data_IF_390299559098
#
_entry.id   IF_390299559098
#
_cell.length_a   1.000
_cell.length_b   1.000
_cell.length_c   1.000
_cell.angle_alpha   90.00
_cell.angle_beta   90.00
_cell.angle_gamma   90.00
#
_symmetry.space_group_name_H-M   'P 1'
#
loop_
_entity.id
_entity.type
_entity.pdbx_description
1 polymer ?
#
# COMPACT_ATOMS: atom_id res chain seq x y z
N UNK A 1 -60.08 18.49 18.33
CA UNK A 1 -60.01 17.74 17.25
C UNK A 1 -59.25 18.61 16.62
N UNK A 2 -58.37 18.33 15.98
CA UNK A 2 -57.08 19.13 15.35
C UNK A 2 -56.49 20.12 16.34
N UNK A 3 -54.97 19.95 16.52
CA UNK A 3 -54.00 20.42 16.38
C UNK A 3 -52.54 19.35 16.37
N UNK A 4 -52.67 18.64 16.36
CA UNK A 4 -51.34 17.62 16.31
C UNK A 4 -50.60 17.20 15.19
N UNK A 5 -50.95 17.95 13.71
CA UNK A 5 -50.45 16.99 12.58
C UNK A 5 -49.40 18.27 11.60
N UNK A 6 -49.13 19.26 12.31
CA UNK A 6 -47.97 20.07 11.61
C UNK A 6 -46.66 20.39 11.92
N UNK A 7 -45.97 20.32 13.11
CA UNK A 7 -44.83 19.85 13.94
C UNK A 7 -44.27 19.38 13.44
N UNK A 8 -44.89 17.72 13.23
CA UNK A 8 -43.99 16.73 12.88
C UNK A 8 -43.75 16.52 11.73
N UNK A 9 -43.71 17.67 10.35
CA UNK A 9 -43.36 17.28 8.78
C UNK A 9 -42.67 18.46 8.60
N UNK A 10 -42.02 19.28 9.56
CA UNK A 10 -41.01 20.18 9.13
C UNK A 10 -39.83 19.84 10.08
N UNK A 11 -39.55 19.10 11.06
CA UNK A 11 -38.54 18.97 11.64
C UNK A 11 -37.90 17.44 10.39
N UNK A 12 -38.16 17.04 9.62
CA UNK A 12 -37.89 15.96 8.47
C UNK A 12 -37.80 16.88 7.79
N UNK A 13 -37.66 17.40 7.09
CA UNK A 13 -36.85 18.28 6.13
C UNK A 13 -35.27 19.01 6.15
N UNK A 14 -35.18 19.29 7.51
CA UNK A 14 -33.57 19.53 7.83
C UNK A 14 -32.70 18.64 8.10
N UNK A 15 -33.16 17.66 8.02
CA UNK A 15 -32.42 16.00 8.01
C UNK A 15 -31.86 15.22 7.20
N UNK A 16 -32.24 15.78 6.38
CA UNK A 16 -31.99 15.04 4.47
C UNK A 16 -30.74 15.71 3.67
N UNK A 17 -30.52 17.12 4.17
CA UNK A 17 -29.35 17.56 3.39
C UNK A 17 -27.97 18.02 3.66
N UNK A 18 -27.24 17.17 4.92
CA UNK A 18 -26.43 17.27 5.42
C UNK A 18 -25.10 15.85 4.70
N UNK A 19 -26.06 15.07 4.40
CA UNK A 19 -25.75 13.48 3.46
C UNK A 19 -24.52 13.31 2.32
N UNK A 20 -24.46 15.28 1.59
CA UNK A 20 -24.08 15.17 0.56
C UNK A 20 -22.73 16.12 0.58
N UNK A 21 -21.63 16.13 1.98
CA UNK A 21 -20.66 16.62 1.64
C UNK A 21 -19.46 15.80 2.62
N UNK A 22 -18.63 15.57 1.36
CA UNK A 22 -17.68 14.86 2.18
C UNK A 22 -16.42 15.60 3.22
N UNK A 23 -17.14 16.15 4.18
CA UNK A 23 -16.18 16.98 4.94
C UNK A 23 -15.98 16.71 6.89
N UNK A 24 -15.72 15.41 7.14
CA UNK A 24 -15.97 15.27 8.83
C UNK A 24 -14.99 16.12 9.33
N UNK A 25 -15.30 16.92 9.89
CA UNK A 25 -14.40 18.01 10.55
C UNK A 25 -13.76 17.23 11.72
N UNK A 26 -12.32 17.03 12.01
CA UNK A 26 -11.18 16.42 13.26
C UNK A 26 -11.90 16.54 13.95
N UNK A 27 -12.21 15.73 15.48
CA UNK A 27 -12.69 16.05 16.79
C UNK A 27 -11.44 15.69 17.38
N UNK A 28 -11.91 16.40 18.61
CA UNK A 28 -10.89 16.14 19.71
C UNK A 28 -10.71 14.62 20.24
N UNK A 29 -11.55 14.29 19.58
CA UNK A 29 -11.67 12.20 20.36
C UNK A 29 -11.05 11.30 19.59
N UNK A 30 -11.08 11.97 17.95
CA UNK A 30 -10.05 11.39 17.04
C UNK A 30 -8.50 12.09 17.37
N UNK A 31 -8.26 12.80 17.68
CA UNK A 31 -6.55 13.47 18.50
C UNK A 31 -6.50 12.42 19.66
N UNK A 32 -7.37 12.51 19.99
CA UNK A 32 -7.00 11.76 21.14
C UNK A 32 -7.01 10.09 20.93
N UNK A 33 -7.71 9.36 20.36
CA UNK A 33 -7.20 8.09 19.87
C UNK A 33 -6.01 7.73 18.78
N UNK A 34 -5.79 9.19 18.66
CA UNK A 34 -4.48 9.21 17.40
C UNK A 34 -3.15 8.66 18.32
N UNK A 35 -3.21 9.58 20.07
CA UNK A 35 -2.73 9.70 20.68
C UNK A 35 -2.48 8.36 21.56
N UNK A 36 -3.29 7.81 21.51
CA UNK A 36 -3.31 6.26 22.42
C UNK A 36 -2.91 5.67 21.35
N UNK A 37 -3.25 5.35 19.90
CA UNK A 37 -2.61 4.74 18.87
C UNK A 37 -0.77 4.91 18.84
N UNK A 38 -0.70 5.90 19.24
CA UNK A 38 0.74 5.98 19.18
C UNK A 38 1.38 5.76 20.73
N UNK A 39 0.44 5.85 21.24
CA UNK A 39 1.51 5.15 23.28
C UNK A 39 1.35 3.98 22.82
N UNK A 40 0.51 2.83 21.90
CA UNK A 40 0.60 1.50 21.88
C UNK A 40 0.94 1.40 20.32
N UNK A 41 1.82 1.41 19.72
CA UNK A 41 2.03 0.68 18.40
C UNK A 41 1.88 -0.68 18.23
N UNK A 42 0.99 -1.47 17.37
CA UNK A 42 1.20 -2.71 16.86
C UNK A 42 2.47 -3.08 16.12
N UNK A 43 3.65 -3.72 16.99
CA UNK A 43 4.58 -3.89 15.90
C UNK A 43 4.47 -5.29 15.81
N UNK A 44 3.69 -5.50 14.08
CA UNK A 44 3.52 -6.90 13.50
C UNK A 44 4.84 -6.98 12.72
N UNK A 45 5.34 -8.43 12.27
CA UNK A 45 6.33 -8.79 11.75
C UNK A 45 6.30 -7.58 10.25
N UNK A 46 5.55 -7.94 9.59
CA UNK A 46 5.20 -7.28 8.39
C UNK A 46 5.13 -5.15 8.95
N UNK A 47 5.30 -4.99 9.81
CA UNK A 47 5.42 -3.32 9.85
C UNK A 47 6.91 -3.49 10.15
N UNK A 48 7.72 -4.07 10.81
CA UNK A 48 9.24 -4.09 11.23
C UNK A 48 9.81 -4.31 9.72
N UNK A 49 9.54 -5.41 8.97
CA UNK A 49 9.87 -5.61 7.54
C UNK A 49 9.74 -4.26 6.57
N UNK A 50 8.50 -3.86 6.50
CA UNK A 50 7.96 -2.63 5.60
C UNK A 50 8.96 -1.61 6.05
N UNK A 51 9.23 -0.75 7.13
CA UNK A 51 9.88 -0.28 7.52
C UNK A 51 11.75 -0.43 7.27
N UNK A 52 11.93 -1.71 6.73
CA UNK A 52 13.50 -1.81 7.05
C UNK A 52 13.33 -1.60 5.61
N UNK A 53 12.76 -2.25 4.65
CA UNK A 53 12.80 -1.85 3.32
C UNK A 53 12.77 -0.67 2.56
N UNK A 54 12.01 0.15 3.63
CA UNK A 54 11.74 1.52 3.22
C UNK A 54 12.86 2.36 3.45
N UNK A 55 13.55 1.95 4.64
CA UNK A 55 14.52 2.48 5.54
C UNK A 55 15.81 2.09 4.22
N UNK A 56 16.05 1.21 4.27
CA UNK A 56 17.26 0.79 2.90
C UNK A 56 17.04 1.08 2.00
N UNK A 57 15.79 1.47 1.26
CA UNK A 57 15.64 2.60 -0.24
C UNK A 57 15.74 3.62 -0.10
N UNK A 58 15.55 4.85 0.99
CA UNK A 58 15.66 5.85 1.62
C UNK A 58 17.08 5.81 1.39
N UNK A 59 18.13 5.04 2.26
CA UNK A 59 19.26 5.35 2.28
C UNK A 59 20.10 4.32 1.07
N UNK A 60 19.41 4.10 0.36
CA UNK A 60 20.65 3.86 -1.12
C UNK A 60 20.34 5.34 -1.83
N UNK A 61 18.92 5.64 -2.23
CA UNK A 61 18.94 6.89 -2.66
C UNK A 61 19.58 7.94 -2.25
N UNK A 62 19.69 7.60 -1.15
CA UNK A 62 20.54 8.44 0.13
C UNK A 62 22.01 8.93 -0.43
N UNK A 63 22.74 7.95 -0.82
CA UNK A 63 23.73 7.40 -1.03
C UNK A 63 24.04 7.90 -2.64
N UNK A 64 23.36 7.39 -3.55
CA UNK A 64 23.65 7.03 -5.11
C UNK A 64 22.88 7.88 -5.94
N UNK A 65 21.52 8.00 -5.54
CA UNK A 65 20.98 9.29 -5.99
C UNK A 65 21.20 10.90 -5.91
N UNK A 66 22.03 11.42 -5.66
CA UNK A 66 22.49 12.59 -5.24
C UNK A 66 23.36 13.35 -6.25
N UNK A 67 22.57 14.78 -7.05
CA UNK A 67 23.20 15.03 -7.71
C UNK A 67 22.93 16.89 -7.72
N UNK A 68 24.25 17.53 -8.25
CA UNK A 68 24.49 19.27 -7.63
C UNK A 68 23.88 20.05 -9.16
N UNK A 69 23.63 20.99 -9.02
CA UNK A 69 23.33 21.93 -10.14
C UNK A 69 23.87 23.19 -10.30
N UNK A 70 25.44 22.62 -10.51
CA UNK A 70 26.21 24.02 -10.14
C UNK A 70 25.47 25.44 -11.16
N UNK A 71 25.10 25.53 -11.87
CA UNK A 71 24.57 26.68 -13.16
C UNK A 71 23.74 27.45 -12.55
N UNK A 72 22.58 26.68 -11.59
CA UNK A 72 21.23 27.41 -11.08
C UNK A 72 21.31 27.54 -9.51
N UNK A 73 22.33 26.77 -8.31
CA UNK A 73 22.77 26.56 -7.10
C UNK A 73 23.79 26.57 -6.91
N UNK A 74 24.61 27.05 -5.31
CA UNK A 74 25.56 26.29 -5.08
C UNK A 74 25.90 24.90 -4.86
N UNK A 75 27.06 24.69 -5.59
CA UNK A 75 27.69 23.50 -5.19
C UNK A 75 27.47 22.82 -4.69
N UNK A 76 27.42 22.89 -3.18
CA UNK A 76 27.41 22.02 -1.85
C UNK A 76 25.59 21.71 -1.41
N UNK A 77 24.90 22.56 -2.10
CA UNK A 77 23.59 22.33 -1.94
C UNK A 77 23.23 21.00 -3.33
N UNK A 78 22.68 19.59 -2.66
CA UNK A 78 22.54 18.55 -3.48
C UNK A 78 21.22 18.28 -3.43
N UNK A 79 20.87 17.91 -4.90
CA UNK A 79 19.21 17.70 -5.17
C UNK A 79 19.33 16.21 -4.90
N UNK A 80 18.35 15.33 -3.82
CA UNK A 80 17.95 14.09 -3.72
C UNK A 80 16.29 14.29 -3.41
N UNK A 81 16.25 13.05 -3.82
CA UNK A 81 15.13 12.17 -3.56
C UNK A 81 14.47 11.05 -2.68
N UNK A 82 15.44 10.95 -2.00
CA UNK A 82 15.69 9.70 -0.39
C UNK A 82 14.30 10.50 0.72
N UNK A 83 13.63 11.42 0.70
CA UNK A 83 12.44 11.77 1.11
C UNK A 83 11.80 11.00 1.03
N UNK A 84 11.12 10.58 -0.94
CA UNK A 84 10.38 9.61 -0.81
C UNK A 84 9.85 8.15 -0.28
N UNK A 85 10.76 7.57 0.24
CA UNK A 85 10.60 6.06 1.22
C UNK A 85 9.44 6.33 2.33
N UNK A 86 10.44 7.65 2.96
CA UNK A 86 10.10 8.38 4.16
C UNK A 86 8.39 8.31 4.15
N UNK A 87 7.72 9.38 3.04
CA UNK A 87 6.76 9.85 2.81
C UNK A 87 5.88 8.77 2.46
N UNK A 88 6.04 7.71 2.13
CA UNK A 88 5.64 6.34 1.80
C UNK A 88 5.35 5.55 2.75
N UNK A 89 6.18 5.56 3.82
CA UNK A 89 6.38 5.40 5.40
C UNK A 89 5.36 5.90 5.82
N UNK A 90 5.24 7.15 6.32
CA UNK A 90 4.42 7.97 6.98
C UNK A 90 3.03 7.46 6.20
N UNK A 91 2.55 7.73 4.92
CA UNK A 91 1.03 7.29 4.63
C UNK A 91 1.04 6.24 4.89
N UNK A 92 2.13 4.96 4.82
CA UNK A 92 1.38 3.61 5.27
C UNK A 92 1.11 3.48 6.61
N UNK A 93 1.97 3.70 7.38
CA UNK A 93 2.41 3.11 8.85
C UNK A 93 2.21 4.00 9.59
N UNK A 94 2.12 5.83 9.51
CA UNK A 94 2.13 6.64 10.08
C UNK A 94 3.40 7.67 10.47
N UNK A 95 3.08 8.73 11.02
CA UNK A 95 3.82 9.73 11.13
C UNK A 95 5.09 9.62 11.60
N UNK A 96 4.89 8.49 12.88
CA UNK A 96 6.44 8.28 13.51
C UNK A 96 7.28 7.75 12.90
N UNK A 97 6.52 6.18 11.74
CA UNK A 97 7.47 5.74 11.28
C UNK A 97 8.43 6.58 9.65
N UNK A 98 7.62 7.64 9.51
CA UNK A 98 8.29 8.77 8.33
C UNK A 98 9.41 8.98 9.27
N UNK A 99 9.27 9.36 10.56
CA UNK A 99 10.33 10.49 11.16
C UNK A 99 11.39 9.57 11.63
N UNK A 100 11.33 7.98 11.67
CA UNK A 100 12.34 7.12 11.93
C UNK A 100 12.75 6.45 10.34
N UNK A 101 12.12 6.76 9.15
CA UNK A 101 13.02 5.86 8.51
C UNK A 101 14.11 7.48 7.91
N UNK A 102 13.85 8.58 8.16
CA UNK A 102 14.23 9.97 8.13
C UNK A 102 15.56 9.31 9.25
N UNK A 103 15.73 9.72 10.20
CA UNK A 103 16.67 9.40 11.44
C UNK A 103 17.68 8.10 10.62
N UNK A 104 16.82 7.09 10.70
CA UNK A 104 17.81 5.98 10.50
C UNK A 104 18.50 5.97 8.88
N UNK A 105 18.18 6.25 7.90
CA UNK A 105 18.81 6.89 6.86
C UNK A 105 20.21 7.50 6.71
N UNK A 106 19.58 8.58 7.61
CA UNK A 106 20.91 9.64 8.04
C UNK A 106 21.72 8.58 8.99
N UNK A 107 21.64 8.18 10.21
CA UNK A 107 22.39 7.17 11.20
C UNK A 107 23.11 6.35 10.27
N UNK A 108 22.44 5.73 8.77
CA UNK A 108 23.39 5.16 7.86
C UNK A 108 24.79 5.73 7.04
N UNK A 109 24.43 6.59 7.12
CA UNK A 109 25.47 7.68 6.16
C UNK A 109 26.47 8.17 7.06
N UNK A 110 25.91 8.02 8.19
CA UNK A 110 27.40 8.63 9.37
C UNK A 110 28.93 8.62 8.80
N UNK A 111 28.69 7.36 8.70
CA UNK A 111 30.02 6.62 8.83
C UNK A 111 30.87 6.83 7.62
N UNK A 112 30.25 7.33 6.48
CA UNK A 112 30.53 8.08 5.23
C UNK A 112 30.46 9.60 4.96
N UNK A 113 30.32 10.04 5.97
CA UNK A 113 30.12 11.58 5.66
C UNK A 113 31.44 12.71 5.10
N UNK A 114 31.10 13.19 4.15
CA UNK A 114 32.18 14.15 3.89
C UNK A 114 32.14 15.52 4.07
N UNK A 115 30.79 15.79 5.37
CA UNK A 115 30.71 17.32 5.62
C UNK A 115 31.11 17.82 6.87
N UNK A 116 30.96 16.66 7.93
CA UNK A 116 31.89 16.73 8.54
C UNK A 116 30.02 16.78 9.91
N UNK A 117 29.38 15.92 9.39
CA UNK A 117 27.84 15.51 10.11
C UNK A 117 26.56 16.85 9.90
N UNK A 118 27.34 18.39 9.84
CA UNK A 118 26.77 19.26 9.20
C UNK A 118 25.32 18.76 8.58
N UNK A 119 25.68 17.87 6.98
CA UNK A 119 24.66 18.05 6.34
C UNK A 119 23.87 17.08 6.73
N UNK A 120 24.20 15.91 7.11
CA UNK A 120 23.23 15.14 7.65
C UNK A 120 22.53 15.46 8.64
N UNK A 121 22.81 15.87 9.64
CA UNK A 121 21.87 16.89 10.95
C UNK A 121 21.15 17.45 10.40
N UNK A 122 21.36 18.78 9.26
CA UNK A 122 20.72 19.32 8.54
C UNK A 122 19.49 18.60 7.68
N UNK A 123 19.86 17.62 7.00
CA UNK A 123 19.08 16.65 6.37
C UNK A 123 17.86 15.79 7.29
N UNK A 124 18.51 15.49 8.56
CA UNK A 124 17.23 15.10 9.72
C UNK A 124 16.16 16.13 9.59
N UNK A 125 16.82 17.47 10.30
CA UNK A 125 15.66 18.64 10.65
C UNK A 125 14.41 18.47 9.35
N UNK A 126 15.49 18.82 7.91
CA UNK A 126 14.82 18.83 7.20
C UNK A 126 13.59 18.11 6.63
N UNK A 127 14.02 17.00 6.65
CA UNK A 127 13.71 15.83 6.42
C UNK A 127 12.63 15.40 7.61
N UNK A 128 12.21 15.45 8.32
CA UNK A 128 11.15 15.24 9.27
C UNK A 128 10.39 16.97 9.20
N UNK A 129 11.22 18.03 9.01
CA UNK A 129 10.04 19.18 8.43
C UNK A 129 8.64 18.89 7.22
N UNK A 130 9.41 18.18 6.63
CA UNK A 130 8.96 17.42 5.26
C UNK A 130 7.83 16.75 5.80
N UNK A 131 8.32 15.25 6.00
CA UNK A 131 7.38 14.55 5.83
C UNK A 131 6.52 13.93 7.34
N UNK A 132 6.80 14.73 8.02
CA UNK A 132 5.77 15.31 9.69
C UNK A 132 4.79 15.23 9.41
N UNK A 133 4.58 17.18 8.95
CA UNK A 133 3.41 17.40 8.71
C UNK A 133 2.57 16.90 7.59
N UNK A 134 2.84 16.55 7.00
CA UNK A 134 2.84 15.99 5.06
C UNK A 134 1.84 14.30 5.66
N UNK A 135 2.75 13.19 6.61
CA UNK A 135 2.12 12.46 6.96
C UNK A 135 1.01 12.30 8.09
N UNK A 136 0.75 13.38 8.83
CA UNK A 136 -0.14 14.09 9.87
C UNK A 136 -1.05 14.38 9.22
N UNK A 137 -1.10 15.13 8.48
CA UNK A 137 -2.69 15.53 7.66
C UNK A 137 -2.98 13.94 6.68
N UNK A 138 -2.14 13.39 6.34
CA UNK A 138 -2.90 12.43 5.55
C UNK A 138 -3.25 11.18 6.19
N UNK A 139 -2.62 11.09 7.66
CA UNK A 139 -3.34 10.21 9.17
C UNK A 139 -4.39 10.25 9.30
N UNK A 140 -5.06 12.30 9.80
CA UNK A 140 -6.71 11.89 9.31
C UNK A 140 -7.42 11.98 8.50
N UNK A 141 -6.84 12.25 7.68
CA UNK A 141 -7.59 11.83 6.49
C UNK A 141 -7.02 10.98 5.18
N UNK A 142 -7.34 9.35 4.75
CA UNK A 142 -6.54 8.83 4.06
C UNK A 142 -7.16 9.03 2.66
N UNK A 143 -7.13 10.11 2.19
CA UNK A 143 -7.03 10.08 0.20
C UNK A 143 -6.13 11.23 -0.30
N UNK A 144 -6.37 11.23 -1.93
CA UNK A 144 -5.36 11.77 -2.90
C UNK A 144 -5.28 13.54 -2.35
N UNK A 145 -6.46 14.08 -1.97
CA UNK A 145 -6.29 15.65 -1.56
C UNK A 145 -5.83 15.77 -0.29
N UNK A 146 -5.79 14.92 0.80
CA UNK A 146 -5.05 15.08 1.70
C UNK A 146 -3.16 14.60 2.06
N UNK A 147 -3.15 13.97 0.79
CA UNK A 147 -1.96 13.44 0.41
C UNK A 147 -1.21 14.99 -0.11
N UNK A 148 -2.00 15.07 -0.96
CA UNK A 148 -1.54 16.31 -1.63
C UNK A 148 -1.13 17.62 -0.87
N UNK A 149 -2.19 17.78 -0.31
CA UNK A 149 -2.46 19.06 0.58
C UNK A 149 -1.47 18.57 2.21
N UNK A 150 -1.33 17.35 2.75
CA UNK A 150 -0.06 17.18 3.34
C UNK A 150 1.37 17.59 2.69
N UNK A 151 1.27 16.86 1.20
CA UNK A 151 2.76 17.37 1.15
C UNK A 151 3.15 19.23 0.87
N UNK A 152 2.11 19.40 0.19
CA UNK A 152 2.22 21.06 0.20
C UNK A 152 2.48 21.59 1.94
N UNK A 153 1.93 21.29 3.07
CA UNK A 153 2.10 21.82 4.41
C UNK A 153 3.19 21.15 4.48
N UNK A 154 4.06 20.29 3.96
CA UNK A 154 5.02 19.77 4.58
C UNK A 154 6.33 20.60 3.40
N UNK A 155 5.87 20.93 2.32
CA UNK A 155 6.81 21.90 1.57
C UNK A 155 7.21 23.06 2.25
N UNK A 156 5.97 23.67 2.61
CA UNK A 156 5.87 24.69 3.32
C UNK A 156 7.00 25.05 4.59
N UNK A 157 6.71 23.96 5.54
CA UNK A 157 7.24 23.57 6.57
C UNK A 157 9.43 23.49 6.53
N UNK A 158 9.20 22.60 5.67
CA UNK A 158 10.67 22.49 5.00
C UNK A 158 11.08 23.72 4.55
N UNK A 159 10.57 24.58 3.68
CA UNK A 159 11.20 25.69 2.67
C UNK A 159 11.43 26.65 3.93
N UNK A 160 10.44 27.00 5.07
CA UNK A 160 10.87 27.74 5.98
C UNK A 160 11.55 27.37 7.25
N UNK A 161 11.84 26.08 7.09
CA UNK A 161 12.83 25.53 8.54
C UNK A 161 14.30 25.60 7.38
N UNK A 162 14.22 25.30 6.94
CA UNK A 162 15.32 25.34 5.46
C UNK A 162 16.69 26.62 5.64
N UNK A 163 15.24 27.88 5.56
CA UNK A 163 15.83 29.13 6.03
C UNK A 163 16.45 29.30 7.06
N UNK A 164 15.85 29.21 8.01
CA UNK A 164 16.20 29.28 9.63
C UNK A 164 17.74 28.41 10.29
N UNK A 165 17.62 26.67 9.40
CA UNK A 165 18.35 26.43 9.97
C UNK A 165 19.87 26.52 8.91
N UNK A 166 19.40 26.68 7.97
CA UNK A 166 21.06 27.69 7.27
C UNK A 166 21.25 28.23 7.57
N UNK A 167 20.64 29.79 8.20
CA UNK A 167 21.16 30.82 8.48
C UNK A 167 21.60 30.54 10.24
N UNK A 168 21.40 30.07 10.98
CA UNK A 168 21.60 29.83 11.93
C UNK A 168 22.64 28.36 12.56
N UNK A 169 22.67 27.30 12.13
CA UNK A 169 22.82 26.15 12.34
C UNK A 169 24.02 25.88 11.37
N UNK A 170 23.78 25.82 10.14
CA UNK A 170 24.47 24.70 8.87
C UNK A 170 25.60 25.87 8.46
N UNK A 171 25.42 26.97 7.81
CA UNK A 171 26.24 28.10 7.26
C UNK A 171 27.43 28.14 8.62
N UNK A 172 26.93 28.80 9.89
CA UNK A 172 27.61 28.94 11.15
C UNK A 172 29.02 27.88 11.53
N UNK A 173 28.15 26.43 11.54
CA UNK A 173 28.69 25.44 12.09
C UNK A 173 29.95 24.77 11.14
N UNK A 174 29.54 24.56 9.43
CA UNK A 174 30.23 24.77 8.44
C UNK A 174 31.70 25.48 8.05
N UNK A 175 31.49 27.02 8.35
CA UNK A 175 32.59 27.81 8.35
C UNK A 175 33.19 27.98 9.48
N UNK A 176 32.75 27.70 10.92
CA UNK A 176 33.42 27.14 12.08
C UNK A 176 34.68 25.83 11.90
N UNK A 177 34.26 24.97 11.56
CA UNK A 177 34.90 23.80 11.10
C UNK A 177 35.53 23.64 10.04
N UNK A 178 34.98 24.30 9.18
CA UNK A 178 36.02 24.05 7.87
C UNK A 178 37.04 25.44 7.36
N UNK A 179 36.70 26.05 7.33
CA UNK A 179 37.59 28.19 7.63
C UNK A 179 37.68 28.03 9.00
N UNK A 180 37.66 27.78 10.01
CA UNK A 180 38.22 28.28 11.41
C UNK A 180 37.37 30.13 11.59
N UNK A 181 36.21 29.84 11.10
CA UNK A 181 35.30 30.85 10.93
C UNK A 181 35.53 32.19 10.55
N UNK A 182 36.34 31.41 9.57
CA UNK A 182 36.83 32.33 8.13
C UNK A 182 35.58 32.70 7.05
N UNK A 183 34.62 33.69 7.20
CA UNK A 183 33.53 33.87 6.82
C UNK A 183 33.79 34.28 4.70
N UNK A 184 34.80 34.78 4.71
CA UNK A 184 35.55 35.00 3.24
C UNK A 184 35.12 33.64 2.18
N UNK A 185 35.79 32.57 2.91
CA UNK A 185 35.79 31.77 2.03
C UNK A 185 34.66 31.08 1.69
N UNK A 186 33.69 31.04 2.40
CA UNK A 186 32.47 30.59 1.88
C UNK A 186 31.88 32.01 1.08
N UNK A 187 32.30 33.02 1.12
CA UNK A 187 31.22 33.97 0.45
C UNK A 187 32.10 33.81 -1.15
N UNK A 188 33.40 33.61 -1.16
CA UNK A 188 34.29 33.04 -2.51
C UNK A 188 33.53 32.08 -3.21
N UNK A 189 32.72 31.41 -2.66
CA UNK A 189 32.43 29.78 -3.12
C UNK A 189 31.25 30.10 -4.37
N UNK A 190 30.44 31.45 -3.67
CA UNK A 190 29.03 32.04 -4.19
C UNK A 190 29.28 32.86 -5.19
N UNK A 191 30.82 33.34 -5.17
CA UNK A 191 30.92 34.64 -6.24
C UNK A 191 30.78 33.43 -8.37
N UNK A 192 31.45 32.10 -8.18
CA UNK A 192 30.91 32.13 -9.93
C UNK A 192 29.45 31.95 -10.26
N UNK A 193 28.98 31.90 -8.90
CA UNK A 193 27.12 31.87 -9.25
C UNK A 193 26.63 33.54 -9.43
N UNK A 194 26.88 34.35 -7.75
CA UNK A 194 26.86 35.90 -7.76
C UNK A 194 27.98 36.95 -8.22
N UNK A 195 28.05 37.64 -9.55
CA UNK A 195 29.17 38.31 -9.05
C UNK A 195 29.52 39.48 -7.87
N UNK A 196 28.47 39.64 -7.83
CA UNK A 196 28.39 40.87 -6.46
C UNK A 196 27.91 40.44 -5.14
N UNK A 197 28.38 39.56 -4.82
CA UNK A 197 28.23 38.96 -3.43
C UNK A 197 29.17 39.07 -2.63
N UNK A 198 29.14 40.14 -1.49
CA UNK A 198 29.72 40.28 -0.29
C UNK A 198 29.53 39.74 0.97
N UNK A 199 30.07 39.97 2.01
CA UNK A 199 30.32 39.25 3.41
C UNK A 199 28.40 39.72 3.96
N UNK A 200 28.21 41.04 3.52
CA UNK A 200 27.27 41.48 3.78
C UNK A 200 25.89 41.13 3.29
N UNK A 201 26.03 40.95 2.02
CA UNK A 201 24.86 40.03 1.18
C UNK A 201 25.05 38.84 1.04
N UNK A 202 26.14 38.28 2.00
CA UNK A 202 25.68 36.92 1.51
C UNK A 202 24.58 36.11 1.57
N UNK A 203 24.12 36.09 3.26
CA UNK A 203 23.05 35.29 3.33
C UNK A 203 21.93 36.35 2.45
N UNK A 204 21.55 37.47 1.89
CA UNK A 204 20.61 37.51 0.85
C UNK A 204 20.73 37.09 -0.01
N UNK A 205 21.95 37.06 -1.08
CA UNK A 205 22.04 35.61 -2.12
C UNK A 205 21.90 34.59 -1.54
N UNK A 206 22.14 33.79 -0.57
CA UNK A 206 22.42 32.26 -0.42
C UNK A 206 21.02 31.99 -0.02
N UNK A 207 20.29 32.65 0.90
CA UNK A 207 18.96 32.33 1.31
C UNK A 207 18.00 32.42 0.49
N UNK A 208 17.71 33.49 0.05
CA UNK A 208 16.93 33.71 -0.92
C UNK A 208 17.07 33.63 -2.45
N UNK A 209 18.06 33.30 -2.96
CA UNK A 209 18.22 33.11 -4.65
C UNK A 209 18.64 32.01 -4.21
N UNK A 210 19.74 31.01 -3.56
CA UNK A 210 19.93 29.50 -3.59
C UNK A 210 19.27 28.63 -2.41
N UNK A 211 18.50 28.83 -1.23
CA UNK A 211 18.51 27.84 -0.84
C UNK A 211 16.52 28.08 -0.50
N UNK A 212 15.92 28.83 -1.06
CA UNK A 212 14.58 28.83 -1.09
C UNK A 212 14.01 28.26 -2.48
N UNK A 213 14.69 28.96 -3.83
CA UNK A 213 14.49 28.32 -4.75
C UNK A 213 14.23 26.53 -5.33
N UNK A 214 15.82 26.52 -4.51
CA UNK A 214 16.43 25.30 -4.27
C UNK A 214 15.54 24.05 -3.63
N UNK A 215 14.70 24.41 -2.34
CA UNK A 215 13.86 23.70 -1.45
C UNK A 215 12.93 23.66 -2.15
N UNK A 216 12.20 24.44 -2.39
CA UNK A 216 11.24 24.74 -3.60
C UNK A 216 11.32 23.67 -4.69
N UNK A 217 11.92 23.78 -5.79
CA UNK A 217 12.25 22.37 -6.49
C UNK A 217 12.15 20.99 -6.33
N UNK A 218 13.33 21.42 -5.22
CA UNK A 218 13.24 20.00 -4.71
C UNK A 218 11.87 18.91 -3.98
N UNK A 219 11.20 19.80 -2.70
CA UNK A 219 9.95 19.44 -2.76
C UNK A 219 8.67 19.08 -4.22
N UNK A 220 8.93 20.16 -5.15
CA UNK A 220 7.85 19.73 -6.07
C UNK A 220 8.56 18.58 -6.94
N UNK A 221 9.81 18.07 -7.09
CA UNK A 221 10.26 16.93 -7.60
C UNK A 221 9.62 15.82 -6.86
N UNK A 222 9.70 15.67 -5.45
CA UNK A 222 10.00 14.55 -4.46
C UNK A 222 7.98 14.56 -4.40
N UNK A 223 7.70 15.53 -4.20
CA UNK A 223 6.28 15.66 -3.84
C UNK A 223 5.54 14.83 -5.24
N UNK A 224 5.99 15.27 -6.02
CA UNK A 224 5.39 14.75 -7.47
C UNK A 224 5.56 13.21 -7.80
N UNK A 225 6.66 12.64 -7.66
CA UNK A 225 7.31 11.59 -7.55
C UNK A 225 7.07 10.40 -6.25
N UNK A 226 6.14 11.35 -5.49
CA UNK A 226 5.64 10.63 -4.57
C UNK A 226 3.97 10.52 -4.52
N UNK A 227 3.12 11.43 -5.60
CA UNK A 227 2.36 11.17 -5.60
C UNK A 227 1.79 10.35 -6.98
N UNK A 228 2.39 10.45 -8.09
CA UNK A 228 2.66 9.26 -8.61
C UNK A 228 2.69 8.03 -8.85
N UNK A 229 3.65 7.43 -7.56
CA UNK A 229 4.20 6.29 -6.89
C UNK A 229 3.36 6.08 -5.75
N UNK A 230 2.95 6.69 -5.14
CA UNK A 230 1.91 6.55 -4.05
C UNK A 230 0.40 5.53 -4.31
N UNK A 231 -0.19 5.64 -5.67
CA UNK A 231 -1.66 4.75 -5.68
C UNK A 231 -0.88 3.56 -6.33
N UNK A 232 0.47 3.39 -6.75
CA UNK A 232 0.81 1.87 -7.33
C UNK A 232 1.07 1.33 -6.04
N UNK A 233 1.94 1.78 -5.13
CA UNK A 233 2.41 1.31 -4.07
C UNK A 233 1.31 1.35 -2.29
N UNK A 234 0.69 1.97 -2.83
CA UNK A 234 -0.48 1.67 -1.59
C UNK A 234 -1.25 0.63 -1.54
N UNK A 235 -1.14 -0.43 -2.69
CA UNK A 235 -1.73 -1.21 -2.28
C UNK A 235 -0.87 -2.80 -1.35
N UNK A 236 0.23 -2.57 -1.73
CA UNK A 236 1.45 -2.94 -0.95
C UNK A 236 1.84 -2.72 0.30
N UNK A 237 1.79 -1.42 0.59
CA UNK A 237 1.87 -0.38 1.51
C UNK A 237 0.56 -1.28 2.77
N UNK A 238 -0.46 -1.06 1.85
CA UNK A 238 -1.70 -1.03 3.09
C UNK A 238 -1.49 -2.69 3.29
N UNK A 239 -1.09 -3.58 2.46
CA UNK A 239 -1.32 -4.85 3.11
C UNK A 239 -0.83 -5.58 4.42
N UNK A 240 -1.67 -5.57 5.63
CA UNK A 240 -1.15 -6.00 7.15
C UNK A 240 -0.55 -7.79 7.06
N UNK A 241 -0.59 -8.37 5.89
CA UNK A 241 0.31 -9.75 6.35
C UNK A 241 -0.70 -10.27 6.63
N UNK A 242 -2.24 -10.14 6.94
CA UNK A 242 -3.46 -10.90 7.24
C UNK A 242 -3.70 -11.92 6.38
N UNK A 243 -3.68 -11.91 4.84
CA UNK A 243 -3.51 -12.51 3.31
C UNK A 243 -2.80 -13.40 3.31
N UNK A 244 -1.52 -13.55 4.42
CA UNK A 244 -0.25 -14.32 4.12
C UNK A 244 -0.86 -15.56 5.61
N UNK A 245 -1.69 -15.01 6.80
CA UNK A 245 -2.05 -15.76 7.62
C UNK A 245 -2.85 -16.94 6.77
N UNK A 246 -4.31 -16.35 6.39
CA UNK A 246 -5.34 -16.96 5.50
C UNK A 246 -4.96 -17.91 4.61
N UNK A 247 -3.70 -17.61 3.94
CA UNK A 247 -3.61 -18.55 2.55
C UNK A 247 -2.82 -19.81 3.68
N UNK A 248 -1.72 -19.64 4.52
CA UNK A 248 -0.89 -20.57 5.12
C UNK A 248 -1.98 -21.28 5.77
N UNK A 249 -3.26 -21.13 6.18
CA UNK A 249 -4.33 -21.64 6.35
C UNK A 249 -5.03 -22.60 5.61
N UNK A 250 -5.05 -22.31 4.38
CA UNK A 250 -6.15 -22.85 3.04
C UNK A 250 -5.52 -24.25 2.47
N UNK A 251 -3.72 -23.91 2.42
CA UNK A 251 -3.47 -24.29 1.88
C UNK A 251 -2.37 -25.85 2.42
N UNK A 252 -2.15 -26.71 1.87
CA UNK A 252 -2.78 -28.53 2.91
C UNK A 252 -3.53 -29.61 3.29
N UNK A 253 -3.06 -29.87 3.89
CA UNK A 253 -3.85 -31.36 4.37
C UNK A 253 -5.05 -31.14 5.27
N UNK A 254 -6.09 -30.86 5.09
CA UNK A 254 -7.39 -31.36 6.12
C UNK A 254 -7.77 -31.97 6.44
N UNK A 255 -8.00 -32.67 7.72
CA UNK A 255 -9.25 -33.59 7.67
C UNK A 255 -10.02 -33.03 8.09
N UNK A 256 -11.61 -33.50 7.02
CA UNK A 256 -12.78 -32.87 7.65
C UNK A 256 -13.52 -34.08 8.13
N UNK A 257 -14.82 -33.84 9.00
CA UNK A 257 -15.68 -35.26 9.15
C UNK A 257 -17.15 -35.13 9.57
N UNK A 258 -17.15 -34.16 8.49
CA UNK A 258 -18.79 -33.64 8.45
C UNK A 258 -18.92 -32.77 7.51
N UNK A 259 -20.40 -32.62 6.73
CA UNK A 259 -20.51 -31.96 5.49
C UNK A 259 -20.23 -30.65 6.30
N UNK A 260 -20.46 -30.05 7.57
CA UNK A 260 -20.35 -28.48 7.89
C UNK A 260 -18.79 -28.31 7.88
N UNK A 261 -18.11 -29.30 7.96
CA UNK A 261 -16.70 -28.53 8.34
C UNK A 261 -16.25 -28.90 6.51
N UNK A 262 -16.83 -29.08 5.11
CA UNK A 262 -16.67 -29.14 4.31
C UNK A 262 -16.87 -27.77 3.64
N UNK A 263 -17.74 -27.37 4.63
CA UNK A 263 -18.27 -25.79 3.93
C UNK A 263 -17.63 -24.73 4.79
N UNK A 264 -16.86 -25.13 5.89
CA UNK A 264 -16.00 -24.52 6.77
C UNK A 264 -14.62 -24.21 5.75
N UNK A 265 -14.04 -25.28 5.41
CA UNK A 265 -12.97 -25.59 4.43
C UNK A 265 -13.46 -24.59 3.29
N UNK A 266 -14.58 -25.02 2.35
CA UNK A 266 -14.94 -23.97 0.92
C UNK A 266 -14.81 -22.71 1.28
N UNK A 267 -15.77 -21.78 2.44
CA UNK A 267 -15.46 -20.93 2.93
C UNK A 267 -14.86 -20.04 3.20
N UNK A 268 -13.31 -21.03 3.70
CA UNK A 268 -12.14 -20.20 3.91
C UNK A 268 -11.22 -20.00 2.67
N UNK A 269 -11.17 -20.80 1.73
CA UNK A 269 -11.29 -21.04 -0.13
C UNK A 269 -11.55 -20.04 -0.78
N UNK A 270 -12.91 -19.74 -0.29
CA UNK A 270 -14.04 -18.47 -1.14
C UNK A 270 -13.34 -17.30 -0.50
N UNK A 271 -13.34 -17.22 0.46
CA UNK A 271 -12.35 -15.63 1.02
C UNK A 271 -11.35 -15.60 0.67
N UNK A 272 -10.72 -16.11 -0.12
CA UNK A 272 -9.57 -15.83 -0.88
C UNK A 272 -9.38 -15.40 -2.01
N UNK A 273 -10.34 -16.17 -2.87
CA UNK A 273 -10.32 -15.45 -4.28
C UNK A 273 -11.01 -14.46 -4.73
N UNK A 274 -10.35 -13.82 -5.99
CA UNK A 274 -10.83 -12.70 -6.55
C UNK A 274 -11.09 -12.40 -7.71
N UNK A 275 -11.13 -13.60 -8.37
CA UNK A 275 -12.16 -13.65 -9.65
C UNK A 275 -10.63 -14.05 -10.81
N UNK A 276 -11.04 -14.74 -11.89
CA UNK A 276 -10.17 -15.20 -12.58
C UNK A 276 -9.60 -16.52 -12.19
N UNK A 277 -9.87 -17.26 -10.69
CA UNK A 277 -9.15 -18.55 -10.30
C UNK A 277 -9.87 -19.87 -10.52
N UNK A 278 -9.05 -20.99 -11.21
CA UNK A 278 -9.50 -22.25 -11.47
C UNK A 278 -9.13 -23.19 -10.33
N UNK A 279 -10.11 -23.82 -10.03
CA UNK A 279 -10.00 -24.75 -9.05
C UNK A 279 -10.70 -26.12 -9.20
N UNK A 280 -9.54 -27.13 -9.84
CA UNK A 280 -9.47 -28.47 -9.59
C UNK A 280 -9.72 -29.20 -8.96
N UNK A 281 -11.48 -30.44 -8.88
CA UNK A 281 -11.44 -30.93 -7.72
C UNK A 281 -11.06 -32.27 -8.53
N UNK A 282 -10.25 -33.62 -8.13
CA UNK A 282 -10.11 -34.70 -8.06
C UNK A 282 -10.12 -35.78 -6.57
N UNK A 283 -10.57 -36.44 -7.08
CA UNK A 283 -11.06 -37.98 -6.20
C UNK A 283 -11.66 -38.98 -6.83
N UNK A 284 -11.92 -39.90 -6.41
CA UNK A 284 -12.98 -40.57 -6.25
C UNK A 284 -14.89 -40.58 -6.20
N UNK A 285 -15.81 -41.36 -7.08
CA UNK A 285 -16.89 -41.06 -7.19
C UNK A 285 -17.70 -41.05 -5.82
N UNK A 286 -17.70 -39.73 -5.41
CA UNK A 286 -18.16 -39.70 -4.57
C UNK A 286 -17.67 -39.25 -3.02
N UNK A 287 -16.46 -38.83 -3.46
CA UNK A 287 -15.56 -38.29 -2.60
C UNK A 287 -16.55 -36.71 -1.60
N UNK A 288 -16.71 -36.25 -2.88
CA UNK A 288 -17.35 -35.43 -1.59
C UNK A 288 -17.44 -33.46 -2.81
N UNK A 289 -16.96 -34.23 -3.88
CA UNK A 289 -16.57 -32.46 -4.67
C UNK A 289 -17.49 -31.55 -4.96
N UNK A 290 -19.03 -32.42 -5.55
CA UNK A 290 -20.25 -31.01 -5.31
C UNK A 290 -20.53 -30.52 -4.07
N UNK A 291 -20.48 -31.73 -3.32
CA UNK A 291 -20.93 -31.01 -1.62
C UNK A 291 -19.71 -29.72 -1.50
N UNK A 292 -18.25 -29.64 -1.61
CA UNK A 292 -17.58 -28.52 -1.86
C UNK A 292 -18.14 -27.61 -2.40
N UNK A 293 -18.63 -27.74 -3.90
CA UNK A 293 -18.89 -26.41 -5.10
C UNK A 293 -19.74 -25.92 -4.32
N UNK A 294 -21.03 -26.54 -3.26
CA UNK A 294 -22.05 -26.60 -3.13
C UNK A 294 -21.58 -25.01 -2.05
N UNK A 295 -20.90 -25.97 -0.84
CA UNK A 295 -20.22 -24.69 0.50
C UNK A 295 -19.58 -23.38 -0.72
N UNK A 296 -18.58 -24.06 -1.62
CA UNK A 296 -18.33 -22.55 -2.04
C UNK A 296 -19.15 -21.41 -2.70
N UNK A 297 -19.97 -21.94 -3.60
CA UNK A 297 -21.06 -21.27 -3.92
C UNK A 297 -21.65 -20.89 -2.89
N UNK A 298 -22.24 -21.26 -1.67
CA UNK A 298 -23.01 -20.40 -0.38
C UNK A 298 -22.06 -19.23 0.16
N UNK A 299 -20.33 -19.34 0.46
CA UNK A 299 -19.54 -18.75 0.49
C UNK A 299 -19.77 -17.48 -0.45
N UNK A 300 -19.81 -17.54 -1.66
CA UNK A 300 -20.16 -16.41 -2.86
C UNK A 300 -21.16 -16.06 -2.96
N UNK A 301 -22.06 -16.17 -1.67
CA UNK A 301 -23.53 -15.93 -1.93
C UNK A 301 -24.12 -16.27 -2.86
N UNK A 302 -24.44 -17.13 -3.43
CA UNK A 302 -25.08 -17.75 -4.52
C UNK A 302 -25.89 -18.62 -3.98
N UNK A 303 -27.36 -18.31 -4.03
CA UNK A 303 -28.67 -18.35 -3.70
C UNK A 303 -29.45 -19.55 -4.20
N UNK A 304 -28.95 -20.04 -5.62
CA UNK A 304 -29.30 -21.24 -6.39
C UNK A 304 -28.97 -22.03 -5.82
N UNK A 305 -29.56 -23.31 -6.05
CA UNK A 305 -29.06 -24.84 -5.78
C UNK A 305 -28.45 -25.60 -6.85
N UNK A 306 -27.27 -25.33 -6.47
CA UNK A 306 -26.23 -25.67 -6.78
C UNK A 306 -25.81 -27.10 -6.96
N UNK A 307 -25.89 -28.01 -8.32
CA UNK A 307 -26.27 -29.09 -8.61
C UNK A 307 -24.97 -29.39 -9.64
N UNK A 308 -24.44 -30.97 -9.56
CA UNK A 308 -23.54 -31.30 -10.48
C UNK A 308 -24.00 -31.74 -11.53
N UNK A 309 -23.69 -30.57 -12.85
CA UNK A 309 -23.79 -30.76 -13.96
C UNK A 309 -23.34 -31.72 -15.08
N UNK A 310 -24.01 -33.24 -14.28
CA UNK A 310 -23.08 -34.20 -15.21
C UNK A 310 -23.41 -34.48 -16.17
N UNK A 311 -25.07 -34.09 -16.60
CA UNK A 311 -25.52 -34.25 -17.81
C UNK A 311 -25.65 -32.68 -18.86
N UNK A 312 -25.23 -31.86 -17.96
CA UNK A 312 -25.62 -30.54 -18.86
C UNK A 312 -23.65 -29.89 -18.91
N UNK A 313 -23.05 -30.37 -18.74
CA UNK A 313 -21.34 -30.44 -18.62
C UNK A 313 -20.89 -29.09 -17.77
N UNK A 314 -21.61 -28.02 -18.14
CA UNK A 314 -21.56 -27.03 -17.30
C UNK A 314 -22.63 -26.36 -16.79
N UNK A 315 -22.99 -25.93 -15.43
CA UNK A 315 -23.86 -24.67 -15.19
C UNK A 315 -23.07 -23.27 -14.31
N UNK A 316 -23.23 -22.43 -14.98
CA UNK A 316 -23.47 -20.88 -14.52
C UNK A 316 -24.38 -20.67 -13.54
N UNK A 317 -23.75 -19.72 -12.15
CA UNK A 317 -24.32 -18.96 -11.60
C UNK A 317 -23.58 -17.49 -11.13
N UNK A 318 -24.43 -16.74 -11.33
CA UNK A 318 -24.17 -15.08 -11.28
C UNK A 318 -24.50 -14.41 -10.28
N UNK A 319 -25.46 -15.10 -9.57
CA UNK A 319 -26.18 -13.93 -8.23
C UNK A 319 -25.07 -13.97 -7.40
N UNK A 320 -23.93 -14.22 -7.39
CA UNK A 320 -22.95 -14.18 -6.29
C UNK A 320 -22.18 -12.94 -5.96
N UNK A 321 -20.90 -12.78 -4.79
CA UNK A 321 -19.96 -12.03 -5.21
C UNK A 321 -18.94 -12.28 -6.36
N UNK A 322 -18.86 -13.36 -6.87
CA UNK A 322 -18.55 -13.67 -7.73
C UNK A 322 -19.19 -14.30 -8.70
N UNK A 323 -18.85 -14.82 -10.26
CA UNK A 323 -19.94 -15.87 -11.03
C UNK A 323 -19.52 -16.86 -10.64
N UNK A 324 -19.91 -18.17 -10.13
CA UNK A 324 -19.63 -19.39 -10.40
C UNK A 324 -19.84 -20.61 -11.74
N UNK A 325 -18.84 -20.75 -12.64
CA UNK A 325 -18.73 -21.60 -13.58
C UNK A 325 -18.71 -22.93 -13.06
N UNK A 326 -19.42 -23.56 -12.82
CA UNK A 326 -19.51 -25.43 -12.43
C UNK A 326 -19.46 -26.08 -13.64
N UNK A 327 -18.02 -26.64 -13.81
CA UNK A 327 -18.19 -27.77 -15.05
C UNK A 327 -17.80 -29.13 -14.20
N UNK A 328 -18.54 -30.53 -14.44
CA UNK A 328 -18.39 -31.37 -14.07
C UNK A 328 -17.89 -32.17 -15.37
N UNK A 329 -16.75 -32.77 -16.01
CA UNK A 329 -16.41 -33.57 -16.80
C UNK A 329 -15.81 -35.48 -16.66
N UNK A 330 -16.89 -35.60 -15.53
CA UNK A 330 -16.58 -37.18 -15.83
C UNK A 330 -16.91 -38.27 -17.10
N UNK A 331 -17.85 -37.58 -17.87
CA UNK A 331 -18.24 -38.28 -19.04
C UNK A 331 -17.35 -37.50 -20.62
N UNK A 332 -16.77 -36.55 -20.40
CA UNK A 332 -16.13 -36.18 -21.49
C UNK A 332 -14.86 -36.91 -21.81
N UNK A 333 -14.73 -37.41 -23.01
CA UNK A 333 -13.78 -38.37 -23.56
C UNK A 333 -12.22 -37.77 -24.08
N UNK A 334 -12.07 -36.62 -24.48
CA UNK A 334 -10.74 -35.58 -24.76
C UNK A 334 -11.88 -34.00 -24.97
N UNK A 335 -10.62 -33.25 -24.65
CA UNK A 335 -10.44 -31.93 -24.57
C UNK A 335 -10.66 -31.22 -26.16
N UNK A 336 -10.61 -31.93 -26.99
CA UNK A 336 -11.26 -31.43 -28.28
C UNK A 336 -13.24 -31.70 -28.03
N UNK A 337 -13.76 -32.25 -27.55
CA UNK A 337 -14.91 -32.37 -27.08
C UNK A 337 -15.24 -30.99 -25.97
N UNK A 338 -14.76 -30.70 -25.56
CA UNK A 338 -14.76 -29.07 -24.78
C UNK A 338 -14.55 -27.90 -25.85
N UNK A 339 -13.39 -28.18 -26.59
CA UNK A 339 -13.89 -26.86 -27.72
C UNK A 339 -14.28 -26.81 -28.50
N UNK A 340 -15.37 -27.77 -29.01
CA UNK A 340 -16.56 -27.68 -29.71
C UNK A 340 -17.51 -26.78 -29.18
N UNK A 341 -17.60 -27.44 -27.87
CA UNK A 341 -18.56 -26.34 -26.60
C UNK A 341 -18.52 -25.52 -26.69
N UNK A 342 -17.50 -24.53 -26.71
CA UNK A 342 -17.10 -23.26 -26.70
C UNK A 342 -16.78 -23.02 -25.09
N UNK A 343 -16.40 -23.87 -24.42
CA UNK A 343 -16.49 -23.86 -22.78
C UNK A 343 -15.27 -22.98 -22.87
N UNK A 344 -13.97 -22.44 -23.42
CA UNK A 344 -13.11 -21.90 -23.14
C UNK A 344 -13.24 -20.42 -22.95
N UNK A 345 -15.19 -20.29 -23.47
CA UNK A 345 -15.69 -18.60 -23.19
C UNK A 345 -15.87 -18.30 -21.57
N UNK A 346 -16.01 -19.24 -21.05
CA UNK A 346 -16.35 -19.36 -19.88
C UNK A 346 -15.01 -18.94 -18.39
N UNK A 347 -13.91 -18.56 -18.66
CA UNK A 347 -12.69 -18.29 -17.99
C UNK A 347 -12.84 -16.48 -18.20
N UNK A 348 -13.52 -16.28 -16.94
CA UNK A 348 -13.29 -14.58 -17.23
C UNK A 348 -12.53 -14.47 -15.57
N UNK A 349 -12.30 -13.00 -15.79
CA UNK A 349 -11.33 -12.48 -14.49
C UNK A 349 -12.55 -11.84 -13.51
N UNK A 350 -13.74 -11.68 -13.66
CA UNK A 350 -14.67 -11.80 -12.73
C UNK A 350 -15.75 -12.78 -12.50
N UNK A 351 -15.14 -14.24 -12.49
CA UNK A 351 -15.94 -15.82 -12.37
C UNK A 351 -14.59 -16.21 -11.24
N UNK A 352 -15.23 -17.22 -11.24
CA UNK A 352 -14.21 -18.81 -10.43
C UNK A 352 -14.94 -19.68 -10.96
N UNK A 353 -13.77 -20.44 -11.62
CA UNK A 353 -14.41 -21.86 -12.32
C UNK A 353 -13.80 -23.24 -11.52
N UNK A 354 -15.30 -23.65 -11.18
CA UNK A 354 -15.25 -25.36 -10.39
C UNK A 354 -14.86 -26.69 -11.37
N UNK A 355 -13.49 -27.14 -11.69
CA UNK A 355 -14.09 -28.00 -12.91
C UNK A 355 -14.00 -29.83 -11.66
N UNK A 356 -14.38 -30.45 -11.55
CA UNK A 356 -14.66 -31.91 -11.58
C UNK A 356 -13.84 -32.89 -12.36
N UNK A 357 -12.88 -33.58 -12.32
CA UNK A 357 -12.43 -34.21 -13.05
C UNK A 357 -11.80 -33.61 -14.79
N UNK A 358 -11.32 -32.31 -14.39
CA UNK A 358 -10.36 -31.79 -15.41
C UNK A 358 -9.30 -32.90 -16.27
N UNK A 359 -10.15 -32.45 -17.94
CA UNK A 359 -9.27 -33.22 -18.68
C UNK A 359 -8.31 -31.88 -19.54
N UNK A 360 -8.94 -30.33 -19.18
CA UNK A 360 -7.43 -30.00 -19.52
C UNK A 360 -6.17 -29.53 -19.51
N UNK A 361 -5.05 -29.65 -20.34
CA UNK A 361 -4.16 -29.90 -20.22
C UNK A 361 -3.74 -28.77 -19.67
N UNK A 362 -3.87 -27.59 -20.07
CA UNK A 362 -2.97 -26.14 -19.70
C UNK A 362 -4.38 -25.13 -19.13
N UNK A 363 -3.70 -24.51 -18.31
CA UNK A 363 -4.90 -23.35 -18.22
C UNK A 363 -3.54 -21.49 -17.67
N UNK A 364 -4.23 -21.09 -17.90
CA UNK A 364 -3.50 -19.11 -18.06
C UNK A 364 -3.49 -19.16 -16.61
N UNK A 365 -2.72 -18.68 -15.55
CA UNK A 365 -2.75 -18.30 -14.36
C UNK A 365 -2.78 -18.79 -13.02
N UNK A 366 -3.49 -19.22 -12.25
CA UNK A 366 -3.56 -19.54 -10.99
C UNK A 366 -4.27 -20.49 -10.50
N UNK A 367 -3.90 -21.68 -10.58
CA UNK A 367 -4.72 -22.72 -10.33
C UNK A 367 -4.76 -23.44 -8.39
N UNK A 368 -5.95 -23.73 -8.26
CA UNK A 368 -6.11 -24.36 -7.09
C UNK A 368 -6.30 -26.06 -7.32
N UNK A 369 -5.57 -26.88 -6.79
CA UNK A 369 -5.83 -28.03 -6.77
C UNK A 369 -6.20 -28.58 -5.64
N UNK A 370 -7.62 -29.39 -5.55
CA UNK A 370 -7.93 -30.29 -4.73
C UNK A 370 -8.25 -31.74 -4.32
N UNK A 371 -7.07 -32.31 -4.07
CA UNK A 371 -7.53 -34.13 -3.78
C UNK A 371 -8.28 -34.38 -2.84
N UNK A 372 -9.30 -34.94 -3.01
CA UNK A 372 -10.18 -35.12 -1.60
C UNK A 372 -10.53 -36.84 -1.80
N UNK A 373 -10.07 -37.16 -0.41
CA UNK A 373 -9.32 -38.74 -0.51
C UNK A 373 -10.34 -39.02 1.10
N UNK A 374 -11.28 -40.23 0.60
CA UNK A 374 -11.82 -41.32 1.78
C UNK A 374 -11.28 -41.50 2.68
N UNK A 375 -11.31 -41.44 4.13
CA UNK A 375 -10.45 -42.06 5.44
C UNK A 375 -11.44 -43.20 6.62
N UNK A 376 -12.92 -42.43 5.90
CA UNK A 376 -13.92 -43.59 6.65
C UNK A 376 -14.81 -43.40 6.28
N UNK A 377 -15.86 -43.90 7.25
CA UNK A 377 -17.15 -43.59 6.37
C UNK A 377 -17.97 -41.62 6.18
N UNK A 378 -17.59 -40.78 7.05
CA UNK A 378 -17.59 -39.78 7.34
C UNK A 378 -16.94 -38.85 7.45
N UNK A 379 -15.34 -39.25 7.50
CA UNK A 379 -13.83 -38.30 7.19
C UNK A 379 -13.30 -38.51 5.97
N UNK A 380 -13.10 -36.97 5.43
CA UNK A 380 -12.38 -36.93 3.50
C UNK A 380 -10.99 -36.24 4.33
N UNK A 381 -9.65 -36.62 3.92
CA UNK A 381 -8.80 -35.50 3.74
C UNK A 381 -8.80 -34.70 2.57
N UNK A 382 -9.03 -33.44 2.65
CA UNK A 382 -8.83 -32.27 0.94
C UNK A 382 -7.09 -31.70 1.57
N UNK A 383 -6.64 -32.72 0.53
CA UNK A 383 -5.36 -31.59 0.14
C UNK A 383 -5.21 -30.99 -0.97
N UNK A 384 -4.88 -29.42 -0.54
CA UNK A 384 -5.43 -28.10 -1.21
C UNK A 384 -3.43 -27.72 -1.50
N UNK A 385 -3.92 -27.81 -2.99
CA UNK A 385 -2.30 -26.95 -3.48
C UNK A 385 -2.27 -26.02 -4.26
N UNK A 386 -1.67 -24.94 -4.61
CA UNK A 386 -1.84 -23.76 -5.21
C UNK A 386 -0.26 -23.71 -6.36
N UNK A 387 -1.31 -24.23 -7.68
CA UNK A 387 0.05 -23.97 -8.76
C UNK A 387 -0.22 -22.96 -10.13
N UNK A 388 1.00 -22.20 -10.43
CA UNK A 388 1.31 -21.21 -11.94
C UNK A 388 1.50 -22.32 -13.00
N UNK A 389 0.38 -21.79 -13.56
CA UNK A 389 0.27 -22.93 -14.55
C UNK A 389 0.76 -21.76 -15.71
N UNK A 390 2.04 -22.18 -16.79
CA UNK A 390 2.39 -21.29 -17.49
C UNK A 390 2.16 -22.01 -18.97
#
# INVERSE_FOLDING_TARGET
>A
MGKKTKETQQANILDSDDKKSGNAKVTKEDIKKMFERFKNPRFSTAYITKMAILTALSFILYAFAKFNLPFMFPSFLEIQISELPALLAGFSMGPISACVVIILKCLFKFPLTSTAYVGEATDILLGIAFVLPASLIYYFKKDRKHAFIGICAGSLCLTALSLLVNRFISIPYFVQLYFNGDFSLIVNLLKPLYKNVTIDTFYVYYLFVGVLPFNLFRCIIVGGLTFVLYKRLSKILHWDGSNMKKLSTVFGKHTVKNVEETYALAKKIADTLQGGEVILLSGDLGAGKTTFTKGLAKALGIEDEVTSPTFTILNVYEDGRLKLNHLDMYRVESADELAELGIEDCFDDDSVTVIEWNKFEHFDGEVIEINITPTGENERIFDVEKEEHK
#
